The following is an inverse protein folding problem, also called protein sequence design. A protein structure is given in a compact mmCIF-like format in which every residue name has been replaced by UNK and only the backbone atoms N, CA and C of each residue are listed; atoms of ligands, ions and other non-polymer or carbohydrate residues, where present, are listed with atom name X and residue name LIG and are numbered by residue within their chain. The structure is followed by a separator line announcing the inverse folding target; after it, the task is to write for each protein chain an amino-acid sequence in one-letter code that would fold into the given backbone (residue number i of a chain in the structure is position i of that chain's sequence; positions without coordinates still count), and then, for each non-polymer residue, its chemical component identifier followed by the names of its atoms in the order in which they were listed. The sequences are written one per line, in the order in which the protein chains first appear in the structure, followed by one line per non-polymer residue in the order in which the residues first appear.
data_IF_863343573900
#
_entry.id   IF_863343573900
#
_cell.length_a   1.000
_cell.length_b   1.000
_cell.length_c   1.000
_cell.angle_alpha   90.00
_cell.angle_beta   90.00
_cell.angle_gamma   90.00
#
_symmetry.space_group_name_H-M   'P 1'
#
loop_
_entity.id
_entity.type
_entity.pdbx_description
1 polymer ?
#
# COMPACT_ATOMS: atom_id res chain seq x y z
N UNK A 1 30.68 8.36 29.66
CA UNK A 1 30.46 7.28 29.25
C UNK A 1 29.59 6.30 29.01
N UNK A 2 30.15 5.63 27.19
CA UNK A 2 28.72 5.30 27.09
C UNK A 2 27.36 4.30 27.72
N UNK A 3 26.41 4.13 27.32
CA UNK A 3 25.70 2.96 28.36
C UNK A 3 26.12 1.81 27.55
N UNK A 4 26.11 0.70 28.20
CA UNK A 4 26.38 -0.61 27.41
C UNK A 4 25.45 -0.82 26.62
N UNK A 5 24.90 -1.69 25.28
CA UNK A 5 24.13 -2.29 24.81
C UNK A 5 23.51 -3.60 25.75
N UNK A 6 22.28 -4.00 25.79
CA UNK A 6 21.52 -4.98 26.28
C UNK A 6 22.40 -6.37 26.19
N UNK A 7 23.20 -7.12 24.79
CA UNK A 7 23.75 -7.91 24.95
C UNK A 7 25.52 -7.72 25.65
N UNK A 8 25.93 -6.95 26.09
CA UNK A 8 26.52 -6.31 26.85
C UNK A 8 26.53 -6.48 28.54
N UNK A 9 25.41 -5.78 28.39
CA UNK A 9 24.89 -6.04 30.00
C UNK A 9 24.83 -7.44 29.91
N UNK A 10 24.12 -8.05 29.36
CA UNK A 10 23.77 -9.25 29.95
C UNK A 10 24.71 -10.42 29.66
N UNK A 11 25.58 -10.32 29.15
CA UNK A 11 26.96 -10.87 28.77
C UNK A 11 27.89 -10.64 30.33
N UNK A 12 27.99 -9.86 30.80
CA UNK A 12 28.65 -9.04 31.91
C UNK A 12 27.62 -9.86 32.88
N UNK A 13 26.49 -9.95 33.21
CA UNK A 13 25.49 -10.78 34.10
C UNK A 13 25.82 -11.96 34.36
N UNK A 14 26.13 -13.14 32.90
CA UNK A 14 26.24 -14.05 32.54
C UNK A 14 27.48 -14.76 33.09
N UNK A 15 28.34 -14.04 32.42
CA UNK A 15 29.97 -13.88 33.17
C UNK A 15 29.89 -14.17 34.87
N UNK A 16 29.30 -13.56 35.38
CA UNK A 16 29.31 -13.96 36.88
C UNK A 16 28.32 -14.81 37.61
N UNK A 17 27.86 -15.63 37.05
CA UNK A 17 26.99 -16.34 36.74
C UNK A 17 27.17 -17.87 37.53
N UNK A 18 27.53 -18.22 38.76
CA UNK A 18 27.60 -19.99 38.37
C UNK A 18 26.68 -20.80 38.66
N UNK A 19 25.88 -21.21 37.51
CA UNK A 19 25.39 -22.90 37.89
C UNK A 19 25.74 -23.60 37.47
N UNK A 20 27.17 -23.29 38.35
CA UNK A 20 27.69 -25.08 38.30
C UNK A 20 29.06 -25.44 37.25
N UNK A 21 29.20 -26.76 37.36
CA UNK A 21 29.90 -27.17 36.24
C UNK A 21 29.57 -27.48 34.73
N UNK A 22 28.57 -26.85 34.66
CA UNK A 22 28.26 -27.05 32.71
C UNK A 22 28.01 -25.56 32.55
N UNK A 23 27.98 -24.29 33.58
CA UNK A 23 27.55 -22.99 33.59
C UNK A 23 27.52 -22.25 31.97
N UNK A 24 28.77 -22.69 30.96
CA UNK A 24 28.42 -21.86 29.89
C UNK A 24 27.82 -22.67 28.91
N UNK A 25 27.36 -24.05 28.97
CA UNK A 25 26.58 -24.88 27.96
C UNK A 25 25.07 -24.46 28.68
N UNK A 26 24.70 -24.09 29.79
CA UNK A 26 23.61 -23.64 30.24
C UNK A 26 23.30 -22.11 30.19
N UNK A 27 24.40 -21.53 30.07
CA UNK A 27 24.40 -19.84 29.49
C UNK A 27 23.62 -20.03 28.25
N UNK A 28 24.30 -20.81 27.53
CA UNK A 28 24.14 -20.76 25.91
C UNK A 28 22.78 -21.72 25.63
N UNK A 29 22.35 -22.32 26.73
CA UNK A 29 20.53 -23.26 25.89
C UNK A 29 19.84 -21.77 26.60
N UNK A 30 20.03 -21.11 27.82
CA UNK A 30 19.23 -20.25 28.42
C UNK A 30 19.07 -18.47 27.26
N UNK A 31 20.31 -18.61 26.71
CA UNK A 31 20.37 -17.56 26.10
C UNK A 31 20.12 -17.59 24.43
N UNK A 32 19.91 -18.51 23.74
CA UNK A 32 19.50 -19.46 22.53
C UNK A 32 17.48 -19.83 22.68
N UNK A 33 16.94 -20.31 23.89
CA UNK A 33 16.10 -20.52 24.32
C UNK A 33 15.23 -18.66 24.56
N UNK A 34 15.82 -18.12 25.54
CA UNK A 34 14.51 -16.70 25.60
C UNK A 34 14.95 -15.81 24.56
N UNK A 35 16.39 -16.20 23.67
CA UNK A 35 16.67 -15.17 22.28
C UNK A 35 17.41 -13.86 22.75
N UNK A 36 17.90 -14.00 24.17
CA UNK A 36 18.86 -13.30 24.59
C UNK A 36 20.21 -13.12 23.73
N UNK A 37 20.46 -13.91 22.85
CA UNK A 37 21.76 -13.96 21.60
C UNK A 37 21.41 -13.21 20.84
N UNK A 38 19.97 -12.40 20.64
CA UNK A 38 19.99 -11.46 19.44
C UNK A 38 19.26 -12.06 18.33
N UNK A 39 19.15 -13.39 18.19
CA UNK A 39 17.92 -14.51 17.32
C UNK A 39 16.69 -14.45 17.26
N UNK A 40 15.81 -13.93 18.03
CA UNK A 40 14.59 -14.23 18.56
C UNK A 40 13.62 -15.24 19.22
N UNK A 41 14.78 -16.15 19.55
CA UNK A 41 14.29 -17.21 20.82
C UNK A 41 13.87 -18.59 19.53
N UNK A 42 13.76 -19.76 20.76
CA UNK A 42 13.44 -20.89 19.48
C UNK A 42 12.66 -21.85 21.26
N UNK A 43 12.31 -22.69 20.53
CA UNK A 43 11.44 -23.51 21.07
C UNK A 43 12.31 -24.55 22.16
N UNK A 44 12.05 -24.72 23.48
CA UNK A 44 12.84 -25.83 24.49
C UNK A 44 13.56 -26.83 24.25
N UNK A 45 12.73 -27.47 22.89
CA UNK A 45 13.47 -28.72 21.70
C UNK A 45 14.45 -28.62 21.06
N UNK A 46 14.34 -27.21 20.23
CA UNK A 46 15.11 -26.95 19.43
C UNK A 46 16.34 -26.31 19.91
N UNK A 47 16.12 -26.00 21.43
CA UNK A 47 17.39 -25.20 22.45
C UNK A 47 17.99 -26.44 22.85
N UNK A 48 17.74 -28.04 23.40
CA UNK A 48 17.73 -29.16 23.66
C UNK A 48 18.70 -29.81 23.34
N UNK A 49 17.96 -29.95 21.90
CA UNK A 49 18.68 -31.05 21.12
C UNK A 49 19.79 -31.37 20.42
N UNK A 50 20.67 -29.90 20.22
CA UNK A 50 22.10 -29.80 20.09
C UNK A 50 22.74 -30.27 21.35
N UNK A 51 22.34 -30.29 22.25
CA UNK A 51 22.95 -30.74 23.94
C UNK A 51 22.36 -32.08 24.47
N UNK A 52 21.71 -33.28 23.64
CA UNK A 52 20.87 -34.04 24.21
C UNK A 52 20.14 -33.97 24.89
N UNK A 53 19.25 -32.78 24.98
CA UNK A 53 18.58 -32.95 26.58
C UNK A 53 16.84 -33.11 26.48
N UNK A 54 16.41 -33.06 27.31
CA UNK A 54 15.03 -33.69 27.18
C UNK A 54 13.81 -31.88 27.46
N UNK A 55 12.91 -31.65 27.11
CA UNK A 55 12.14 -30.56 27.14
C UNK A 55 12.46 -29.96 28.77
N UNK A 56 12.32 -31.33 29.63
CA UNK A 56 11.93 -30.63 30.92
C UNK A 56 13.30 -30.46 31.71
N UNK A 57 14.47 -30.92 30.94
CA UNK A 57 15.88 -30.49 31.39
C UNK A 57 16.51 -29.26 30.95
N UNK A 58 16.01 -28.50 29.83
CA UNK A 58 15.81 -27.13 29.36
C UNK A 58 15.08 -26.40 30.18
N UNK A 59 13.73 -26.63 30.73
CA UNK A 59 12.94 -25.83 31.60
C UNK A 59 13.53 -25.51 32.65
N UNK A 60 14.04 -26.77 33.09
CA UNK A 60 15.12 -27.03 34.68
C UNK A 60 16.11 -25.44 34.21
N UNK A 61 17.25 -25.74 33.39
CA UNK A 61 18.10 -24.93 33.21
C UNK A 61 17.36 -23.65 32.91
N UNK A 62 16.83 -22.85 31.97
CA UNK A 62 16.49 -21.43 31.71
C UNK A 62 15.54 -21.08 33.21
N UNK A 63 14.86 -21.68 33.57
CA UNK A 63 14.21 -21.24 35.27
C UNK A 63 15.50 -21.03 36.12
N UNK A 64 17.01 -21.73 36.19
CA UNK A 64 17.79 -21.76 37.10
C UNK A 64 18.59 -19.88 36.56
N UNK A 65 18.91 -20.32 34.93
CA UNK A 65 19.41 -18.94 34.52
C UNK A 65 18.62 -17.60 34.53
N UNK A 66 17.55 -17.86 34.59
CA UNK A 66 16.44 -16.59 34.81
C UNK A 66 16.31 -16.09 36.23
N UNK A 67 16.09 -17.08 37.15
CA UNK A 67 16.60 -16.71 38.69
C UNK A 67 17.66 -15.91 38.81
N UNK A 68 19.25 -16.73 38.30
CA UNK A 68 20.20 -15.75 38.96
C UNK A 68 20.38 -14.37 38.16
N UNK A 69 19.32 -14.54 36.64
CA UNK A 69 20.07 -13.19 36.18
C UNK A 69 18.67 -12.11 36.76
N UNK A 70 17.53 -11.94 37.19
CA UNK A 70 16.98 -11.29 38.34
C UNK A 70 17.81 -11.04 39.12
N UNK A 71 18.72 -11.72 40.00
CA UNK A 71 19.12 -11.18 40.77
C UNK A 71 20.61 -10.63 40.61
N UNK A 72 20.97 -10.87 39.43
CA UNK A 72 22.37 -10.08 39.41
C UNK A 72 22.40 -8.58 39.10
N UNK A 73 23.29 -7.97 40.24
CA UNK A 73 23.17 -6.44 40.11
C UNK A 73 24.00 -5.96 38.92
N UNK A 74 23.40 -5.40 38.08
CA UNK A 74 24.04 -4.92 36.67
C UNK A 74 23.49 -3.64 36.12
N UNK A 75 23.87 -3.23 34.94
CA UNK A 75 23.17 -2.00 34.10
C UNK A 75 22.40 -2.28 33.38
N UNK A 76 21.78 -3.43 33.73
CA UNK A 76 20.39 -4.02 32.76
C UNK A 76 19.42 -3.42 32.75
N UNK A 77 18.49 -3.58 34.15
CA UNK A 77 17.92 -2.44 34.34
C UNK A 77 17.65 -1.25 34.05
N UNK A 78 18.78 -0.43 33.66
CA UNK A 78 18.96 0.75 32.80
C UNK A 78 18.64 0.90 31.35
N UNK A 79 19.29 -0.17 30.74
CA UNK A 79 19.24 -0.80 29.44
C UNK A 79 17.97 -0.99 28.88
N UNK A 80 17.46 -1.82 29.79
CA UNK A 80 15.58 -2.07 29.43
C UNK A 80 15.07 -0.44 29.48
N UNK A 81 15.24 0.40 30.96
CA UNK A 81 14.11 1.24 30.77
C UNK A 81 14.09 2.01 29.25
N UNK A 82 15.36 2.25 28.94
CA UNK A 82 15.80 2.97 27.62
C UNK A 82 15.13 1.90 26.32
N UNK A 83 15.26 0.76 26.64
CA UNK A 83 14.09 -0.17 25.35
C UNK A 83 12.46 0.42 25.20
N UNK A 84 12.19 0.26 27.01
CA UNK A 84 11.01 0.60 27.11
C UNK A 84 10.52 1.91 26.12
N UNK A 85 11.56 3.33 26.77
CA UNK A 85 10.72 4.53 26.19
C UNK A 85 11.05 4.92 24.96
N UNK A 86 11.65 3.91 24.25
CA UNK A 86 11.46 3.98 22.59
C UNK A 86 10.57 3.16 21.82
N UNK A 87 10.33 1.94 22.40
CA UNK A 87 9.09 0.91 22.08
C UNK A 87 7.59 1.76 22.09
N UNK A 88 8.29 2.12 23.39
CA UNK A 88 6.34 3.26 23.67
C UNK A 88 6.15 4.07 22.77
N UNK A 89 6.94 5.20 22.46
CA UNK A 89 7.42 6.31 21.61
C UNK A 89 7.21 5.95 19.72
N UNK A 90 7.59 4.81 19.79
CA UNK A 90 7.54 4.18 18.13
C UNK A 90 6.25 3.08 17.73
N UNK A 91 5.70 2.55 18.49
CA UNK A 91 4.83 1.55 18.15
C UNK A 91 3.11 2.21 17.94
N UNK A 92 2.61 2.39 16.91
CA UNK A 92 3.11 0.72 16.15
C UNK A 92 4.05 0.88 15.00
N UNK A 93 5.24 -0.11 14.70
CA UNK A 93 6.02 0.28 13.61
C UNK A 93 6.71 -0.80 13.31
N UNK A 94 7.30 -1.28 11.95
CA UNK A 94 7.59 -2.57 11.21
C UNK A 94 9.07 -2.83 11.99
N UNK A 95 9.19 -3.90 12.62
CA UNK A 95 10.16 -4.71 13.30
C UNK A 95 11.60 -4.35 13.34
N UNK A 96 11.99 -4.17 11.89
CA UNK A 96 13.33 -3.87 11.30
C UNK A 96 13.73 -2.48 11.69
N UNK A 97 12.50 -1.37 11.47
CA UNK A 97 12.86 -0.06 11.97
C UNK A 97 12.46 0.03 13.38
N UNK A 98 12.38 -0.87 14.03
CA UNK A 98 11.86 -0.70 15.84
C UNK A 98 13.83 -1.09 15.76
N UNK A 99 13.77 -2.26 15.36
CA UNK A 99 15.45 -2.37 15.62
C UNK A 99 16.56 -1.69 15.02
N UNK A 100 16.31 -0.92 13.85
CA UNK A 100 17.21 -0.02 13.20
C UNK A 100 17.06 0.82 14.50
N UNK A 101 15.80 1.60 14.89
CA UNK A 101 16.22 2.50 16.13
C UNK A 101 16.54 2.38 17.60
N UNK A 102 16.56 0.93 18.19
CA UNK A 102 17.28 0.64 19.11
C UNK A 102 18.93 0.44 19.23
N UNK A 103 19.07 0.46 17.56
CA UNK A 103 20.83 0.08 17.33
C UNK A 103 21.57 1.47 17.16
N UNK A 104 20.91 2.55 16.95
CA UNK A 104 20.61 3.92 16.43
C UNK A 104 20.86 4.32 17.75
N UNK A 105 20.34 4.36 18.99
CA UNK A 105 20.48 4.66 20.24
C UNK A 105 21.35 3.65 21.22
N UNK A 106 21.97 2.85 20.49
CA UNK A 106 23.12 1.83 21.16
C UNK A 106 22.74 1.14 22.30
N UNK A 107 21.68 0.89 21.83
CA UNK A 107 20.75 -0.47 22.99
C UNK A 107 20.29 -1.64 22.75
N UNK A 108 20.79 -1.83 21.58
CA UNK A 108 20.97 -3.24 21.26
C UNK A 108 22.33 -3.12 19.96
N UNK A 109 23.00 -4.23 19.94
CA UNK A 109 23.73 -4.35 18.32
C UNK A 109 22.95 -5.00 16.62
N UNK A 110 23.50 -4.39 15.81
CA UNK A 110 23.31 -4.85 14.75
C UNK A 110 22.84 -6.15 14.71
N UNK A 111 21.52 -6.79 14.27
CA UNK A 111 21.11 -8.05 13.82
C UNK A 111 20.46 -8.62 14.94
N UNK A 112 20.22 -7.81 16.10
CA UNK A 112 19.73 -8.25 17.09
C UNK A 112 18.06 -8.16 16.95
N UNK A 113 17.57 -8.64 17.55
CA UNK A 113 16.19 -8.91 16.93
C UNK A 113 15.11 -8.15 18.28
N UNK A 114 13.94 -7.89 17.95
CA UNK A 114 13.34 -7.34 18.76
C UNK A 114 12.58 -8.17 19.81
N UNK A 115 11.91 -8.98 19.45
CA UNK A 115 11.77 -10.63 20.15
C UNK A 115 12.33 -10.99 21.33
N UNK A 116 13.61 -10.59 21.48
CA UNK A 116 14.83 -10.88 21.98
C UNK A 116 14.80 -10.03 23.50
N UNK A 117 14.51 -8.61 23.06
CA UNK A 117 14.31 -7.79 24.01
C UNK A 117 13.03 -7.44 24.54
N UNK A 118 11.90 -7.86 24.09
CA UNK A 118 10.69 -8.34 25.04
C UNK A 118 10.95 -9.23 25.86
N UNK A 119 11.31 -10.20 25.22
CA UNK A 119 11.74 -11.64 26.40
C UNK A 119 12.47 -10.80 27.60
N UNK A 120 13.81 -9.96 27.39
CA UNK A 120 14.37 -9.62 28.40
C UNK A 120 13.39 -9.27 29.41
N UNK A 121 12.49 -8.40 29.08
CA UNK A 121 11.13 -7.87 30.03
C UNK A 121 10.97 -8.37 31.28
N UNK A 122 9.79 -10.12 30.19
CA UNK A 122 9.73 -11.10 31.24
C UNK A 122 10.67 -12.24 32.02
N UNK A 123 11.65 -12.19 31.55
CA UNK A 123 13.06 -12.48 31.72
C UNK A 123 13.53 -12.23 33.67
N UNK A 124 13.28 -10.56 33.35
CA UNK A 124 14.09 -9.99 34.36
C UNK A 124 12.94 -9.31 35.26
N UNK A 125 11.75 -9.83 35.47
CA UNK A 125 10.59 -9.23 36.00
C UNK A 125 10.40 -7.51 35.46
N UNK A 126 10.90 -7.23 34.71
CA UNK A 126 10.66 -5.73 34.44
C UNK A 126 9.70 -5.22 33.77
N UNK A 127 9.34 -3.69 34.36
CA UNK A 127 7.71 -3.36 33.62
C UNK A 127 8.34 -3.12 31.70
N UNK A 128 7.39 -4.30 31.12
CA UNK A 128 7.63 -4.28 30.35
C UNK A 128 6.31 -3.05 29.23
N UNK A 129 6.46 -2.67 28.32
CA UNK A 129 6.02 -2.49 27.02
C UNK A 129 4.76 -2.79 26.93
N UNK A 130 3.56 -1.74 26.69
CA UNK A 130 2.43 -3.13 25.88
C UNK A 130 2.67 -2.93 24.23
N UNK A 131 3.75 -4.21 24.24
CA UNK A 131 4.20 -4.14 22.94
C UNK A 131 4.19 -5.52 22.71
N UNK A 132 3.12 -6.41 21.20
CA UNK A 132 3.74 -7.57 20.51
C UNK A 132 4.13 -7.60 19.06
N UNK A 133 4.96 -9.01 18.66
CA UNK A 133 4.98 -8.80 17.53
C UNK A 133 4.22 -9.84 16.62
N UNK A 134 3.53 -8.85 15.54
CA UNK A 134 2.63 -9.35 14.78
C UNK A 134 3.30 -9.71 13.40
N UNK A 135 3.30 -10.79 12.61
CA UNK A 135 3.82 -11.17 11.35
C UNK A 135 2.74 -11.83 10.81
N UNK A 136 2.88 -11.35 9.04
CA UNK A 136 1.84 -11.70 8.06
C UNK A 136 3.43 -11.73 6.92
N UNK A 137 3.07 -12.95 5.71
CA UNK A 137 4.11 -12.83 4.98
C UNK A 137 5.52 -13.10 5.17
N UNK A 138 6.02 -13.11 6.08
CA UNK A 138 7.74 -13.45 6.95
C UNK A 138 7.79 -12.01 7.60
N UNK A 139 6.95 -10.51 7.65
CA UNK A 139 6.96 -8.92 7.55
C UNK A 139 6.62 -9.36 9.30
N UNK A 140 7.43 -8.09 9.79
CA UNK A 140 6.95 -8.11 11.17
C UNK A 140 6.87 -6.70 11.69
N UNK A 141 5.53 -6.42 12.19
CA UNK A 141 5.23 -5.27 13.17
C UNK A 141 5.30 -5.45 14.21
N UNK A 142 5.93 -4.17 15.15
CA UNK A 142 5.50 -4.24 16.80
C UNK A 142 4.42 -3.17 16.98
N UNK A 143 3.14 -3.94 17.72
CA UNK A 143 2.63 -2.88 18.54
C UNK A 143 1.48 -2.76 19.46
N UNK A 144 0.94 -2.49 19.81
CA UNK A 144 0.25 -3.30 20.97
C UNK A 144 -0.94 -4.19 20.92
N UNK A 145 -0.99 -5.16 21.97
CA UNK A 145 -2.24 -6.24 21.20
C UNK A 145 -3.80 -5.85 20.95
N UNK A 146 -4.16 -4.55 21.56
CA UNK A 146 -5.11 -4.08 21.46
C UNK A 146 -5.59 -3.18 19.91
N UNK A 147 -4.43 -2.95 19.56
CA UNK A 147 -4.15 -2.61 18.16
C UNK A 147 -4.08 -3.51 16.83
N UNK A 148 -4.51 -4.78 17.54
CA UNK A 148 -3.98 -5.43 16.23
C UNK A 148 -5.43 -5.88 15.66
N UNK A 149 -6.59 -5.45 15.96
CA UNK A 149 -7.92 -5.66 15.41
C UNK A 149 -8.09 -4.46 14.26
N UNK A 150 -7.34 -3.28 15.08
CA UNK A 150 -7.18 -1.85 13.66
C UNK A 150 -6.09 -2.20 12.45
N UNK A 151 -5.07 -2.89 13.26
CA UNK A 151 -4.16 -3.54 11.96
C UNK A 151 -4.90 -4.13 10.76
N UNK A 152 -5.62 -5.70 11.30
CA UNK A 152 -6.23 -5.99 10.29
C UNK A 152 -7.09 -5.75 9.59
N UNK A 153 -8.17 -4.91 10.11
CA UNK A 153 -9.07 -3.67 9.55
C UNK A 153 -8.20 -2.48 8.64
N UNK A 154 -7.34 -2.14 8.79
CA UNK A 154 -6.62 -1.15 7.90
C UNK A 154 -6.38 -2.23 6.48
N UNK A 155 -5.25 -3.50 7.03
CA UNK A 155 -4.52 -4.50 5.36
C UNK A 155 -6.28 -5.08 5.08
N UNK A 156 -6.97 -5.43 5.60
CA UNK A 156 -8.32 -5.60 4.87
C UNK A 156 -9.08 -5.02 4.01
N UNK A 157 -9.15 -3.22 4.31
CA UNK A 157 -9.52 -2.63 3.83
C UNK A 157 -8.53 -2.08 2.59
N UNK A 158 -7.31 -1.87 2.80
CA UNK A 158 -6.54 -1.33 1.80
C UNK A 158 -6.75 -2.58 0.51
N UNK A 159 -6.82 -3.88 0.60
CA UNK A 159 -6.79 -4.78 0.11
C UNK A 159 -8.39 -4.92 -0.93
N UNK A 160 -8.97 -4.01 -0.70
CA UNK A 160 -10.14 -3.88 -1.37
C UNK A 160 -10.29 -2.51 -2.04
N UNK A 161 -9.59 -1.44 -1.21
CA UNK A 161 -9.46 0.05 -1.75
C UNK A 161 -8.38 0.25 -3.04
N UNK A 162 -7.15 -0.40 -2.95
CA UNK A 162 -6.05 -0.12 -3.84
C UNK A 162 -6.04 -0.50 -5.19
N UNK A 163 -6.98 -2.19 -5.33
CA UNK A 163 -7.31 -2.93 -6.83
C UNK A 163 -8.38 -1.90 -7.36
N UNK A 164 -9.35 -1.17 -6.81
CA UNK A 164 -10.42 -0.34 -7.00
C UNK A 164 -10.50 0.92 -7.49
N UNK A 165 -9.44 1.48 -6.74
CA UNK A 165 -8.90 3.07 -6.50
C UNK A 165 -7.55 3.47 -7.18
N UNK A 166 -6.59 2.11 -7.39
CA UNK A 166 -5.55 1.90 -7.78
C UNK A 166 -4.54 2.92 -6.74
N UNK A 167 -4.55 3.31 -6.02
CA UNK A 167 -4.01 4.01 -4.81
C UNK A 167 -4.62 4.23 -3.38
N UNK A 168 -4.66 4.01 -2.48
CA UNK A 168 -5.10 4.52 -0.98
C UNK A 168 -4.13 5.41 -0.42
N UNK A 169 -4.91 6.10 0.11
CA UNK A 169 -4.35 7.59 1.08
C UNK A 169 -4.49 6.51 2.45
N UNK A 170 -3.23 6.96 2.93
CA UNK A 170 -3.14 6.93 4.66
C UNK A 170 -4.60 7.54 5.28
N UNK A 171 -4.74 8.76 5.24
CA UNK A 171 -5.24 9.53 6.15
C UNK A 171 -6.83 9.06 5.88
N UNK A 172 -7.33 8.99 4.70
CA UNK A 172 -8.71 8.62 4.15
C UNK A 172 -9.31 6.86 4.48
N UNK A 173 -7.67 5.91 4.52
CA UNK A 173 -8.01 4.58 5.36
C UNK A 173 -7.90 4.90 6.90
N UNK A 174 -7.13 5.74 7.57
CA UNK A 174 -7.06 6.27 8.64
C UNK A 174 -8.11 6.43 9.72
N UNK A 175 -9.02 7.33 8.43
CA UNK A 175 -10.08 8.10 9.42
C UNK A 175 -11.34 7.01 9.29
N UNK A 176 -11.48 5.88 8.37
CA UNK A 176 -12.11 4.70 8.50
C UNK A 176 -12.00 3.73 9.35
N UNK A 177 -10.70 3.95 10.27
CA UNK A 177 -10.79 2.80 11.31
C UNK A 177 -11.85 2.97 12.42
N UNK A 178 -12.12 1.94 13.23
CA UNK A 178 -13.08 1.77 13.82
C UNK A 178 -12.73 2.41 15.49
N UNK A 179 -12.79 2.47 16.13
CA UNK A 179 -12.68 3.79 17.79
C UNK A 179 -12.43 4.66 17.85
N UNK A 180 -12.18 4.72 19.36
CA UNK A 180 -11.85 6.32 19.32
C UNK A 180 -10.20 6.49 19.71
N UNK A 181 -9.76 6.50 18.91
CA UNK A 181 -7.93 6.55 18.67
C UNK A 181 -7.26 8.13 18.55
N UNK A 182 -6.50 8.10 18.51
CA UNK A 182 -5.70 9.20 18.66
C UNK A 182 -5.05 9.45 17.16
N UNK A 183 -5.28 10.69 16.36
CA UNK A 183 -5.45 10.80 14.92
C UNK A 183 -3.53 9.95 14.09
N UNK A 184 -2.88 10.80 15.02
CA UNK A 184 -1.42 10.43 14.91
C UNK A 184 -1.35 8.79 15.12
N UNK A 185 -1.87 8.19 16.45
CA UNK A 185 -2.15 6.80 16.27
C UNK A 185 -2.43 6.18 14.94
N UNK A 186 -3.60 6.51 15.04
CA UNK A 186 -4.25 5.87 13.57
C UNK A 186 -3.43 5.98 12.24
N UNK A 187 -2.77 6.99 11.62
CA UNK A 187 -1.94 7.05 10.69
C UNK A 187 -0.79 5.65 10.45
N UNK A 188 -0.04 6.04 12.19
CA UNK A 188 1.00 5.01 12.04
C UNK A 188 0.32 3.39 12.26
N UNK A 189 -0.88 3.47 12.50
CA UNK A 189 -1.16 1.54 12.41
C UNK A 189 -1.54 1.47 11.03
N UNK A 190 -1.97 2.45 10.32
CA UNK A 190 -2.23 2.51 8.59
C UNK A 190 -0.78 2.01 7.96
N UNK A 191 -0.06 3.32 8.20
CA UNK A 191 1.85 2.49 7.78
C UNK A 191 2.24 1.48 7.93
N UNK A 192 2.10 1.16 9.53
CA UNK A 192 2.19 -0.54 9.22
C UNK A 192 1.55 -1.53 9.01
N UNK A 193 0.29 -1.34 9.06
CA UNK A 193 -0.77 -2.39 8.17
C UNK A 193 0.37 -2.35 6.25
N UNK A 194 -0.02 -1.07 6.01
CA UNK A 194 0.65 -0.86 4.73
C UNK A 194 2.10 -1.63 4.41
N UNK A 195 3.50 -1.52 5.33
CA UNK A 195 4.44 -2.10 5.42
C UNK A 195 4.69 -3.64 5.55
N UNK A 196 3.69 -4.23 6.11
CA UNK A 196 3.35 -5.53 5.89
C UNK A 196 3.46 -6.39 5.07
N UNK A 197 2.97 -5.42 3.90
CA UNK A 197 3.24 -6.15 2.38
C UNK A 197 4.58 -5.92 1.81
N UNK A 198 5.18 -6.97 1.01
CA UNK A 198 6.13 -7.00 -0.21
C UNK A 198 6.39 -6.02 -0.91
N UNK A 199 5.10 -5.92 -1.67
CA UNK A 199 4.96 -5.15 -2.57
C UNK A 199 3.92 -3.69 -2.68
N UNK A 200 4.47 -2.98 -1.37
CA UNK A 200 3.61 -2.07 -1.45
C UNK A 200 4.53 -0.88 -1.66
N UNK A 201 4.77 0.21 -2.82
CA UNK A 201 4.75 1.23 -2.84
C UNK A 201 4.13 2.61 -2.92
N UNK A 202 5.05 3.46 -2.00
CA UNK A 202 4.73 5.10 -1.80
C UNK A 202 5.27 5.62 -2.75
N UNK A 203 4.42 6.58 -2.26
CA UNK A 203 3.90 7.95 -3.40
C UNK A 203 3.81 9.04 -2.21
N UNK A 204 3.71 10.43 -2.90
CA UNK A 204 3.25 11.49 -2.12
C UNK A 204 4.37 11.74 -0.95
N UNK A 205 5.12 11.26 -0.70
CA UNK A 205 5.91 11.60 0.83
C UNK A 205 5.39 10.61 1.73
N UNK A 206 4.90 9.26 0.92
CA UNK A 206 3.98 8.39 1.95
C UNK A 206 2.73 8.56 2.51
N UNK A 207 2.11 9.68 1.53
CA UNK A 207 0.66 9.98 2.20
C UNK A 207 -0.32 9.06 1.36
N UNK A 208 0.61 8.63 -0.02
CA UNK A 208 -0.20 7.30 -0.52
C UNK A 208 0.31 6.12 -1.12
N UNK A 209 -0.44 4.69 -1.02
CA UNK A 209 0.44 3.76 -1.25
C UNK A 209 -0.33 3.10 -2.63
N UNK A 210 0.31 1.92 -3.01
CA UNK A 210 -0.49 1.30 -3.99
C UNK A 210 0.54 -0.33 -4.21
N UNK A 211 0.11 -1.16 -4.77
CA UNK A 211 0.32 -2.49 -4.68
C UNK A 211 1.17 -2.73 -5.78
N UNK A 212 2.61 -2.92 -5.72
CA UNK A 212 3.75 -3.44 -7.09
C UNK A 212 3.42 -4.31 -7.59
N UNK A 213 3.02 -5.33 -7.03
CA UNK A 213 2.97 -6.78 -7.77
C UNK A 213 1.73 -6.60 -9.32
N UNK A 214 2.08 -7.27 -10.43
CA UNK A 214 0.81 -7.63 -11.19
C UNK A 214 -0.45 -7.52 -10.66
N UNK A 215 -1.14 -6.95 -9.82
CA UNK A 215 -2.55 -7.50 -9.47
C UNK A 215 -3.53 -6.75 -10.11
N UNK A 216 -4.52 -6.82 -9.36
CA UNK A 216 -5.56 -6.33 -9.97
C UNK A 216 -5.55 -4.88 -10.46
N UNK A 217 -5.53 -4.03 -10.53
CA UNK A 217 -5.48 -2.53 -10.38
C UNK A 217 -6.12 -1.63 -11.83
N UNK A 218 -7.18 -1.27 -11.39
CA UNK A 218 -8.36 -0.60 -12.02
C UNK A 218 -7.74 0.97 -12.50
N UNK A 219 -6.74 1.26 -12.10
CA UNK A 219 -5.81 2.60 -12.44
C UNK A 219 -5.31 2.42 -13.41
N UNK A 220 -4.14 1.42 -13.65
CA UNK A 220 -3.43 0.99 -14.24
C UNK A 220 -4.17 0.54 -15.36
N UNK A 221 -5.21 -0.46 -15.36
CA UNK A 221 -5.90 -0.60 -16.62
C UNK A 221 -6.58 0.25 -17.91
N UNK A 222 -7.30 0.90 -16.81
CA UNK A 222 -7.91 2.41 -17.72
C UNK A 222 -6.64 3.07 -18.20
N UNK A 223 -5.73 3.54 -17.53
CA UNK A 223 -4.12 3.97 -18.56
C UNK A 223 -3.60 3.39 -19.51
N UNK A 224 -3.72 1.48 -19.50
CA UNK A 224 -3.58 1.05 -20.43
C UNK A 224 -4.41 1.28 -21.72
N UNK A 225 -5.79 1.34 -21.23
CA UNK A 225 -6.91 1.73 -22.31
C UNK A 225 -6.62 3.33 -22.85
N UNK A 226 -6.63 3.76 -22.47
CA UNK A 226 -6.16 5.18 -22.23
C UNK A 226 -5.09 5.28 -23.71
N UNK A 227 -3.63 4.95 -23.40
CA UNK A 227 -2.57 5.20 -24.00
C UNK A 227 -2.23 3.88 -25.16
N UNK A 228 -3.76 2.71 -25.07
CA UNK A 228 -3.30 2.01 -26.53
C UNK A 228 -4.33 2.53 -27.63
N UNK A 229 -5.04 3.50 -27.36
CA UNK A 229 -5.16 4.88 -28.38
C UNK A 229 -4.63 5.91 -28.33
N UNK A 230 -4.06 6.69 -27.73
CA UNK A 230 -3.47 7.89 -27.23
C UNK A 230 -1.82 7.66 -27.57
N UNK A 231 -0.85 8.65 -27.94
CA UNK A 231 0.46 8.60 -27.86
C UNK A 231 0.41 9.82 -26.69
N UNK A 232 0.14 10.60 -26.12
CA UNK A 232 0.36 11.72 -25.18
C UNK A 232 -0.75 12.48 -24.81
N UNK A 233 -0.93 12.20 -23.79
CA UNK A 233 -2.13 13.15 -22.50
C UNK A 233 -1.39 13.88 -21.74
N UNK A 234 -2.12 15.02 -21.86
CA UNK A 234 -1.26 15.97 -20.28
C UNK A 234 -2.52 15.29 -19.01
N UNK A 235 -1.41 15.64 -17.93
CA UNK A 235 -2.14 14.55 -16.73
C UNK A 235 -3.96 15.22 -16.29
N UNK A 236 -3.98 16.59 -16.75
CA UNK A 236 -5.25 16.82 -16.71
C UNK A 236 -6.28 16.27 -17.28
N UNK A 237 -6.22 16.38 -18.34
CA UNK A 237 -6.61 15.30 -19.37
C UNK A 237 -7.23 13.74 -18.65
N UNK A 238 -5.82 13.35 -18.52
CA UNK A 238 -5.62 12.16 -18.02
C UNK A 238 -6.43 11.82 -16.78
N UNK A 239 -6.66 12.47 -15.77
CA UNK A 239 -6.96 12.45 -14.67
C UNK A 239 -9.31 12.45 -14.87
N UNK A 240 -9.08 13.74 -15.26
CA UNK A 240 -10.17 14.09 -16.23
C UNK A 240 -11.08 12.66 -17.10
N UNK A 241 -10.22 12.29 -17.69
CA UNK A 241 -11.05 10.68 -18.54
C UNK A 241 -11.27 9.45 -17.48
N UNK A 242 -9.88 9.35 -16.39
CA UNK A 242 -9.50 8.22 -15.35
C UNK A 242 -11.43 8.49 -14.62
N UNK A 243 -11.89 10.17 -14.17
CA UNK A 243 -12.82 10.10 -13.30
C UNK A 243 -13.88 9.74 -14.30
N UNK A 244 -14.53 10.11 -15.23
CA UNK A 244 -15.51 9.63 -16.19
C UNK A 244 -15.19 8.25 -16.00
N UNK A 245 -14.34 7.42 -16.46
CA UNK A 245 -14.33 5.64 -16.56
C UNK A 245 -14.29 5.38 -14.76
N UNK A 246 -14.27 6.26 -14.37
CA UNK A 246 -14.73 5.56 -12.41
C UNK A 246 -15.80 6.08 -12.13
N UNK A 247 -16.77 6.73 -12.69
CA UNK A 247 -18.20 6.91 -12.58
C UNK A 247 -18.99 5.64 -12.48
N UNK A 248 -18.14 4.50 -13.57
CA UNK A 248 -19.18 3.16 -14.20
C UNK A 248 -18.89 2.68 -12.37
N UNK A 249 -20.67 2.37 -12.54
CA UNK A 249 -21.11 1.74 -11.14
C UNK A 249 -20.10 1.91 -10.05
N UNK A 250 -20.54 3.06 -9.50
CA UNK A 250 -19.94 3.76 -8.75
C UNK A 250 -19.94 2.82 -7.39
N UNK A 251 -19.41 2.42 -6.28
CA UNK A 251 -19.69 1.42 -5.28
C UNK A 251 -19.41 2.70 -4.19
N UNK A 252 -19.89 2.41 -2.50
CA UNK A 252 -19.58 3.43 -1.82
C UNK A 252 -17.91 3.93 -1.25
N UNK A 253 -16.94 2.96 -1.82
CA UNK A 253 -15.70 3.80 -1.67
C UNK A 253 -15.12 3.85 -3.00
N UNK A 254 -15.49 3.99 -3.85
CA UNK A 254 -14.89 4.57 -5.03
C UNK A 254 -14.88 5.90 -4.92
N UNK A 255 -13.30 6.01 -5.30
CA UNK A 255 -13.06 7.41 -4.94
C UNK A 255 -11.78 7.30 -5.98
N UNK A 256 -12.09 8.43 -7.18
CA UNK A 256 -10.44 8.70 -7.36
C UNK A 256 -9.61 9.06 -7.00
N UNK A 257 -8.26 8.96 -7.74
CA UNK A 257 -6.92 9.18 -6.39
C UNK A 257 -6.65 10.96 -7.18
N UNK A 258 -6.14 11.66 -6.15
CA UNK A 258 -5.65 13.43 -6.44
C UNK A 258 -4.93 13.65 -7.70
N UNK A 259 -4.37 13.90 -8.41
CA UNK A 259 -3.73 14.28 -9.24
C UNK A 259 -2.01 14.21 -8.84
N UNK A 260 -1.81 14.49 -7.71
CA UNK A 260 -0.50 13.91 -7.17
C UNK A 260 -0.39 12.79 -7.06
N UNK A 261 -1.12 12.15 -6.62
CA UNK A 261 -1.11 10.50 -6.15
C UNK A 261 -0.78 9.88 -7.39
N UNK A 262 -2.02 10.38 -8.63
CA UNK A 262 -1.93 9.71 -9.44
C UNK A 262 -0.49 9.86 -10.41
N UNK A 263 0.21 11.35 -10.64
CA UNK A 263 1.58 11.53 -10.76
C UNK A 263 2.80 10.32 -10.16
N UNK A 264 2.01 9.99 -8.95
CA UNK A 264 3.29 9.11 -8.10
C UNK A 264 2.89 7.76 -8.69
N UNK A 265 2.37 7.56 -8.23
CA UNK A 265 1.43 5.91 -9.27
C UNK A 265 2.22 5.78 -10.85
N UNK A 266 1.88 6.89 -11.86
CA UNK A 266 2.57 6.49 -12.96
C UNK A 266 3.97 6.26 -12.86
N UNK A 267 5.01 7.07 -11.82
CA UNK A 267 6.18 7.44 -12.05
C UNK A 267 6.96 6.28 -11.07
N UNK A 268 6.06 5.50 -10.34
CA UNK A 268 6.36 4.40 -10.17
C UNK A 268 6.18 2.96 -10.75
N UNK A 269 4.93 3.68 -11.53
CA UNK A 269 4.69 1.86 -11.75
C UNK A 269 5.63 1.39 -12.99
N UNK A 270 6.25 2.40 -13.46
CA UNK A 270 7.44 1.40 -14.82
C UNK A 270 6.69 1.22 -16.24
N UNK A 271 5.38 1.76 -16.38
CA UNK A 271 4.26 1.51 -17.65
C UNK A 271 4.49 2.92 -17.91
N UNK A 272 4.03 3.96 -17.75
CA UNK A 272 4.53 5.12 -17.80
C UNK A 272 5.17 6.36 -17.57
N UNK A 273 5.30 7.33 -18.26
CA UNK A 273 6.80 8.38 -18.57
C UNK A 273 5.67 9.53 -18.27
N UNK A 274 5.81 10.21 -17.10
CA UNK A 274 5.41 11.77 -17.30
C UNK A 274 6.94 13.06 -17.47
N UNK A 275 6.76 13.91 -18.01
CA UNK A 275 7.32 14.69 -17.92
C UNK A 275 7.70 16.09 -17.56
N UNK A 276 8.37 17.12 -17.50
CA UNK A 276 8.26 18.33 -16.65
C UNK A 276 7.06 18.99 -16.83
N UNK A 277 6.45 19.02 -18.18
CA UNK A 277 5.11 19.89 -18.61
C UNK A 277 3.95 19.05 -17.94
N UNK A 278 4.48 17.27 -17.17
CA UNK A 278 3.07 17.01 -17.55
C UNK A 278 2.44 15.77 -18.66
N UNK A 279 3.22 16.14 -19.61
CA UNK A 279 2.81 14.83 -20.62
C UNK A 279 3.01 13.37 -20.23
N UNK A 280 1.90 12.94 -20.21
CA UNK A 280 2.04 11.59 -19.98
C UNK A 280 2.30 10.89 -20.93
N UNK A 281 3.10 9.57 -21.12
CA UNK A 281 3.08 8.73 -22.41
C UNK A 281 3.52 6.98 -21.92
N UNK A 282 3.01 6.36 -22.58
CA UNK A 282 3.45 4.97 -22.66
C UNK A 282 4.80 4.48 -22.35
N UNK A 283 5.81 3.55 -22.14
CA UNK A 283 6.82 3.47 -22.16
C UNK A 283 7.20 2.41 -23.73
N UNK A 284 6.03 1.26 -23.58
CA UNK A 284 5.62 0.39 -24.42
C UNK A 284 4.51 0.49 -24.96
N UNK A 285 3.96 0.28 -26.38
CA UNK A 285 2.40 0.26 -26.78
C UNK A 285 1.65 -0.81 -26.02
N UNK A 286 0.73 -0.25 -26.07
CA UNK A 286 -0.55 -1.16 -25.78
C UNK A 286 -1.36 -1.55 -26.96
N UNK A 287 -1.25 -3.02 -27.13
CA UNK A 287 -2.07 -3.28 -28.48
C UNK A 287 -3.83 -3.07 -27.94
N UNK A 288 -4.24 -2.27 -28.72
CA UNK A 288 -5.86 -2.08 -28.30
C UNK A 288 -6.84 -3.34 -28.71
N UNK A 289 -6.23 -4.40 -29.65
CA UNK A 289 -7.52 -5.18 -29.45
C UNK A 289 -7.32 -6.46 -28.27
N UNK A 290 -5.86 -6.26 -27.69
CA UNK A 290 -5.98 -7.08 -26.29
C UNK A 290 -6.67 -6.04 -25.39
N UNK A 291 -6.29 -4.63 -24.75
CA UNK A 291 -6.98 -4.22 -24.03
C UNK A 291 -8.77 -3.16 -23.92
N UNK A 292 -8.55 -3.39 -25.22
CA UNK A 292 -10.18 -2.61 -25.46
C UNK A 292 -11.23 -3.75 -25.33
N UNK A 293 -12.29 -3.58 -25.09
CA UNK A 293 -13.65 -4.49 -25.45
C UNK A 293 -14.11 -4.18 -26.86
N UNK A 294 -14.34 -4.98 -27.29
CA UNK A 294 -14.97 -4.49 -28.77
C UNK A 294 -15.94 -3.56 -29.22
N UNK A 295 -17.11 -2.59 -28.40
CA UNK A 295 -17.59 -1.32 -28.76
C UNK A 295 -16.26 -0.37 -27.84
N UNK A 296 -15.46 -0.39 -27.55
CA UNK A 296 -14.52 0.43 -27.32
C UNK A 296 -13.84 0.74 -28.47
N UNK A 297 -13.02 -0.60 -28.76
CA UNK A 297 -12.35 -0.88 -29.66
C UNK A 297 -12.82 0.12 -31.05
N UNK A 298 -14.12 -0.33 -31.44
CA UNK A 298 -14.83 0.31 -32.68
C UNK A 298 -14.67 1.64 -32.55
N UNK A 299 -15.73 2.22 -31.34
CA UNK A 299 -15.36 3.65 -30.93
C UNK A 299 -13.85 4.44 -30.94
N UNK A 300 -12.52 3.42 -30.70
CA UNK A 300 -11.60 4.24 -31.07
C UNK A 300 -11.24 4.42 -32.12
N UNK A 301 -11.59 3.22 -33.02
CA UNK A 301 -11.29 3.37 -34.53
C UNK A 301 -11.57 4.49 -35.06
N UNK A 302 -13.34 4.42 -34.54
CA UNK A 302 -14.01 5.97 -35.52
C UNK A 302 -13.56 7.10 -35.04
N UNK A 303 -13.29 7.47 -33.82
CA UNK A 303 -12.83 8.60 -32.96
C UNK A 303 -11.16 8.88 -33.84
N UNK A 304 -10.18 7.98 -34.02
CA UNK A 304 -9.42 8.08 -34.79
C UNK A 304 -9.19 7.93 -36.12
N UNK A 305 -10.04 7.59 -36.82
CA UNK A 305 -9.94 7.61 -38.47
C UNK A 305 -10.45 8.79 -39.10
N UNK A 306 -10.89 9.72 -38.50
CA UNK A 306 -11.23 11.10 -39.37
C UNK A 306 -10.22 12.18 -38.89
N UNK A 307 -10.55 12.74 -40.40
CA UNK A 307 -10.25 14.88 -40.28
C UNK A 307 -10.52 15.40 -39.33
N UNK A 308 -11.80 15.05 -39.06
CA UNK A 308 -12.30 16.00 -38.03
C UNK A 308 -12.02 15.37 -36.27
N UNK A 309 -11.65 15.90 -35.29
CA UNK A 309 -11.16 15.24 -34.46
C UNK A 309 -12.38 15.43 -33.37
N UNK A 310 -13.44 15.82 -33.62
CA UNK A 310 -14.53 16.68 -32.86
C UNK A 310 -15.67 15.54 -33.57
N UNK A 311 -16.24 14.60 -32.99
CA UNK A 311 -17.91 13.62 -33.22
C UNK A 311 -18.82 13.96 -32.70
N UNK A 312 -20.29 14.02 -33.58
CA UNK A 312 -21.37 14.09 -32.77
C UNK A 312 -21.68 12.53 -32.35
N UNK A 313 -22.26 12.78 -31.20
CA UNK A 313 -23.33 11.40 -30.51
C UNK A 313 -23.61 10.13 -31.76
N UNK A 314 -24.83 11.63 -32.67
CA UNK A 314 -25.56 10.42 -33.77
C UNK A 314 -24.90 9.86 -34.21
N UNK A 315 -23.87 10.93 -35.00
CA UNK A 315 -23.11 10.31 -36.17
C UNK A 315 -22.12 8.92 -36.06
N UNK A 316 -21.68 9.02 -34.44
CA UNK A 316 -20.90 7.73 -33.91
C UNK A 316 -21.94 6.29 -33.82
N UNK A 317 -23.25 6.56 -33.01
CA UNK A 317 -24.36 6.01 -32.63
C UNK A 317 -24.55 5.06 -34.29
N UNK A 318 -25.24 6.26 -35.01
CA UNK A 318 -25.64 5.55 -36.36
C UNK A 318 -24.65 4.85 -37.29
N UNK A 319 -23.16 5.11 -37.22
CA UNK A 319 -22.29 4.42 -37.62
C UNK A 319 -21.86 3.06 -36.86
N UNK A 320 -21.41 2.90 -35.55
CA UNK A 320 -21.49 1.86 -34.95
C UNK A 320 -22.70 0.83 -34.15
N UNK A 321 -24.02 1.67 -34.20
CA UNK A 321 -24.99 0.69 -34.07
C UNK A 321 -25.76 0.20 -34.80
N UNK A 322 -25.28 -1.06 -35.48
CA UNK A 322 -26.44 -1.91 -36.43
C UNK A 322 -27.29 -2.54 -35.73
N UNK A 323 -27.66 -2.67 -34.66
CA UNK A 323 -29.17 -3.07 -34.14
C UNK A 323 -29.14 -2.40 -32.34
N UNK A 324 -30.49 -2.42 -32.57
CA UNK A 324 -31.23 -1.55 -31.03
C UNK A 324 -30.12 -2.31 -29.55
N UNK A 325 -30.33 -3.40 -29.82
CA UNK A 325 -29.23 -4.02 -28.40
C UNK A 325 -28.32 -3.73 -28.22
N UNK A 326 -27.63 -3.19 -29.59
CA UNK A 326 -26.13 -2.46 -29.05
C UNK A 326 -25.76 -1.57 -28.54
N UNK A 327 -27.14 -0.72 -28.61
CA UNK A 327 -27.16 0.87 -28.12
C UNK A 327 -26.83 0.99 -26.58
N UNK A 328 -27.56 -0.31 -25.21
CA UNK A 328 -26.84 0.04 -24.34
C UNK A 328 -25.00 0.10 -24.01
N UNK A 329 -24.77 -1.11 -25.27
CA UNK A 329 -23.01 -0.74 -25.00
C UNK A 329 -22.38 -0.39 -25.70
N UNK A 330 -22.75 0.59 -26.55
CA UNK A 330 -22.24 2.07 -27.09
C UNK A 330 -22.00 3.24 -26.12
N UNK A 331 -23.83 3.62 -25.62
CA UNK A 331 -23.70 4.41 -24.46
C UNK A 331 -22.57 4.19 -23.12
N UNK A 332 -22.40 3.53 -22.63
CA UNK A 332 -21.34 2.61 -21.82
C UNK A 332 -20.05 2.75 -22.49
N UNK A 333 -19.72 2.83 -23.98
CA UNK A 333 -18.60 3.06 -24.32
C UNK A 333 -18.54 4.91 -24.00
N UNK A 334 -19.43 5.14 -25.04
CA UNK A 334 -19.17 6.66 -24.92
C UNK A 334 -18.91 7.58 -23.78
N UNK A 335 -19.66 7.18 -22.63
CA UNK A 335 -19.61 7.72 -21.39
C UNK A 335 -18.42 7.12 -20.34
N UNK A 336 -18.05 6.26 -20.81
CA UNK A 336 -17.09 5.72 -19.62
C UNK A 336 -15.88 4.77 -20.00
N UNK A 337 -15.46 5.26 -21.23
CA UNK A 337 -14.47 4.93 -22.02
C UNK A 337 -13.10 5.84 -21.65
N UNK A 338 -11.85 5.79 -21.25
CA UNK A 338 -10.85 6.62 -20.75
C UNK A 338 -10.12 7.03 -21.98
N UNK A 339 -10.44 7.10 -22.70
CA UNK A 339 -9.75 7.65 -24.59
C UNK A 339 -10.49 9.03 -25.03
N UNK A 340 -12.38 8.67 -24.57
CA UNK A 340 -13.00 9.57 -25.31
C UNK A 340 -12.97 10.91 -23.80
N UNK A 341 -13.09 11.76 -24.87
CA UNK A 341 -13.15 13.37 -23.88
C UNK A 341 -14.50 14.14 -24.59
N UNK A 342 -15.54 14.97 -23.41
CA UNK A 342 -16.52 15.15 -24.06
C UNK A 342 -16.28 16.59 -24.00
N UNK A 343 -16.36 17.60 -24.61
CA UNK A 343 -16.46 19.13 -24.72
C UNK A 343 -17.90 19.43 -24.54
N UNK A 344 -17.72 20.14 -23.34
CA UNK A 344 -19.47 20.84 -22.83
C UNK A 344 -19.29 22.37 -23.60
N UNK A 345 -19.98 22.18 -24.92
CA UNK A 345 -20.49 23.57 -25.07
C UNK A 345 -20.55 24.72 -24.01
N UNK A 346 -20.17 25.38 -23.59
CA UNK A 346 -20.79 26.55 -23.02
C UNK A 346 -22.33 27.08 -23.35
N UNK A 347 -22.96 27.06 -22.65
CA UNK A 347 -24.56 27.68 -22.95
C UNK A 347 -23.94 28.82 -23.30
N UNK A 348 -24.46 28.87 -24.81
CA UNK A 348 -24.65 30.18 -25.57
C UNK A 348 -25.78 31.53 -24.66
N UNK A 349 -25.17 32.44 -24.26
CA UNK A 349 -25.62 33.71 -23.84
C UNK A 349 -26.60 34.17 -24.78
N UNK A 350 -27.74 33.70 -24.77
CA UNK A 350 -28.77 34.36 -25.76
C UNK A 350 -28.78 33.88 -27.07
N UNK A 351 -29.65 33.58 -27.21
CA UNK A 351 -30.73 33.46 -28.29
C UNK A 351 -32.31 33.39 -27.56
N UNK A 352 -32.79 34.37 -27.39
CA UNK A 352 -34.34 34.76 -26.68
C UNK A 352 -34.88 34.07 -28.18
N UNK A 353 -35.78 32.82 -28.19
CA UNK A 353 -37.03 32.69 -29.37
C UNK A 353 -38.65 32.41 -28.70
N UNK A 354 -38.95 33.48 -28.86
CA UNK A 354 -40.37 33.40 -29.07
C UNK A 354 -40.62 32.93 -30.87
N UNK A 355 -40.68 31.22 -30.53
CA UNK A 355 -41.28 30.88 -31.33
C UNK A 355 -42.30 29.41 -31.15
N UNK A 356 -43.29 29.88 -30.91
CA UNK A 356 -44.95 28.93 -31.01
C UNK A 356 -44.55 27.86 -32.20
N UNK A 357 -43.67 26.78 -32.81
CA UNK A 357 -44.12 25.90 -33.19
C UNK A 357 -43.40 24.82 -32.83
N UNK A 358 -44.08 24.18 -32.14
CA UNK A 358 -43.69 22.69 -32.01
C UNK A 358 -43.61 21.12 -33.18
N UNK A 359 -42.08 21.53 -32.96
CA UNK A 359 -41.91 20.14 -33.40
C UNK A 359 -40.54 19.95 -33.84
N UNK A 360 -39.61 21.11 -33.54
CA UNK A 360 -38.16 21.35 -33.60
C UNK A 360 -37.21 21.66 -32.67
N UNK A 361 -38.35 21.15 -31.25
CA UNK A 361 -37.42 20.58 -29.82
C UNK A 361 -36.53 19.08 -29.72
N UNK A 362 -34.84 19.59 -29.20
CA UNK A 362 -34.40 18.24 -29.08
C UNK A 362 -33.35 17.97 -30.07
N UNK A 363 -32.94 18.57 -31.05
CA UNK A 363 -31.36 18.23 -31.37
C UNK A 363 -30.00 18.84 -30.91
N UNK A 364 -30.15 19.76 -29.96
CA UNK A 364 -29.47 20.64 -29.05
C UNK A 364 -28.64 19.72 -28.01
N UNK A 365 -29.15 18.45 -27.35
CA UNK A 365 -28.92 17.54 -26.43
C UNK A 365 -27.69 16.74 -26.52
N UNK A 366 -27.24 16.81 -27.61
CA UNK A 366 -25.99 15.82 -27.80
C UNK A 366 -25.00 15.80 -28.08
N UNK A 367 -24.31 15.33 -27.07
CA UNK A 367 -22.68 15.86 -26.91
C UNK A 367 -21.58 15.60 -28.03
N UNK A 368 -21.07 16.45 -28.16
CA UNK A 368 -19.44 16.70 -28.84
C UNK A 368 -18.56 15.93 -28.30
N UNK A 369 -17.67 15.21 -29.08
CA UNK A 369 -16.76 13.99 -28.62
C UNK A 369 -15.39 14.32 -29.22
N UNK A 370 -14.39 14.01 -29.01
CA UNK A 370 -13.13 13.77 -28.88
C UNK A 370 -12.03 13.20 -28.73
N UNK A 371 -10.88 12.08 -29.16
CA UNK A 371 -10.32 11.84 -28.15
C UNK A 371 -9.62 12.55 -27.02
N UNK A 372 -9.62 12.04 -26.04
CA UNK A 372 -8.70 12.33 -24.63
C UNK A 372 -7.17 13.25 -24.94
N UNK A 373 -6.37 12.86 -26.15
CA UNK A 373 -4.98 13.18 -25.94
C UNK A 373 -5.28 13.35 -27.90
N UNK A 374 -3.24 12.71 -28.52
CA UNK A 374 -3.37 12.70 -29.68
C UNK A 374 -3.41 11.30 -30.08
N UNK A 375 -4.23 10.82 -31.03
CA UNK A 375 -4.62 9.74 -31.21
C UNK A 375 -2.72 9.28 -31.74
N UNK A 376 -2.82 7.54 -31.46
CA UNK A 376 -1.42 6.97 -31.45
C UNK A 376 -2.09 6.56 -33.46
N UNK A 377 -0.74 6.77 -34.18
CA UNK A 377 -0.54 6.48 -35.48
C UNK A 377 -0.80 4.82 -35.91
N UNK A 378 -0.88 4.50 -35.42
CA UNK A 378 -1.44 3.01 -35.24
C UNK A 378 -2.70 2.28 -35.40
N UNK A 379 -3.27 2.75 -34.62
CA UNK A 379 -4.86 2.96 -34.34
C UNK A 379 -5.74 3.30 -35.16
N UNK A 380 -4.60 4.41 -36.45
CA UNK A 380 -5.16 4.53 -37.60
C UNK A 380 -5.18 3.89 -38.92
N UNK A 381 -4.34 2.54 -38.59
CA UNK A 381 -4.18 1.53 -39.38
C UNK A 381 -5.39 1.02 -39.90
N UNK A 382 -5.64 1.24 -41.50
CA UNK A 382 -6.25 0.12 -42.48
C UNK A 382 -7.62 -0.23 -42.19
N UNK A 383 -8.71 0.63 -42.95
CA UNK A 383 -10.00 0.06 -43.76
C UNK A 383 -9.13 -0.70 -44.48
#
# INVERSE_FOLDING_TARGET
MSSPSLERALADALARLDTGSRSERNNEIALNYFGLDGRGGCSMQSAGTPHGLTRESVRQITNRVAGALRAAPGEIPGVLGRAHAVIEDLIPMAADALEAALVARGIITPGFRIEGVLRAFDVLDAPAPEAAVYSVDERRVVLSEADIPHLEFALSRARQLVPHNGACGVEALASALPGALQWEHRLRIVRAAANLRADVVWVCDGAWFFFGATGRNRLLRNLDKLFSVCEAVDIESVHQALSRAWNKAPRPYSKMVTIEALRGVIAQSGRFVIDDQGIVRALAPCDPTVVLPEMEFALARFLAGGTDLMRREKEMEDALVGEPTAKFGFSMALNYAPFVGRIEKEPEEGKGCDSEDGEEKIEWARGIYRLAGTPRAETLGHA
#
